data_IF_635215048523
#
_entry.id   IF_635215048523
#
_cell.length_a   1.000
_cell.length_b   1.000
_cell.length_c   1.000
_cell.angle_alpha   90.00
_cell.angle_beta   90.00
_cell.angle_gamma   90.00
#
_symmetry.space_group_name_H-M   'P 1'
#
loop_
_entity.id
_entity.type
_entity.pdbx_description
1 polymer ?
#
# COMPACT_ATOMS: atom_id res chain seq x y z
N UNK A 1 10.39 -21.50 16.52
CA UNK A 1 11.10 -20.05 16.26
C UNK A 1 11.85 -19.11 17.15
N UNK A 2 12.79 -18.50 17.48
CA UNK A 2 13.61 -17.87 18.62
C UNK A 2 12.03 -16.87 18.17
N UNK A 3 11.80 -15.76 19.71
CA UNK A 3 10.97 -14.90 19.31
C UNK A 3 11.90 -13.32 18.48
N UNK A 4 13.28 -13.48 18.62
CA UNK A 4 13.80 -12.69 17.95
C UNK A 4 13.61 -12.85 16.21
N UNK A 5 13.86 -13.71 16.09
CA UNK A 5 13.69 -14.24 14.73
C UNK A 5 12.22 -14.05 13.74
N UNK A 6 11.13 -14.33 14.58
CA UNK A 6 9.77 -13.84 14.62
C UNK A 6 9.93 -12.28 13.91
N UNK A 7 10.76 -11.53 14.77
CA UNK A 7 10.58 -10.00 14.61
C UNK A 7 11.05 -9.60 13.32
N UNK A 8 12.17 -9.94 13.04
CA UNK A 8 12.74 -10.23 11.90
C UNK A 8 12.49 -10.84 10.91
N UNK A 9 11.53 -11.38 10.80
CA UNK A 9 10.43 -12.07 9.76
C UNK A 9 9.95 -11.30 9.73
N UNK A 10 9.00 -10.78 10.42
CA UNK A 10 7.35 -9.23 10.70
C UNK A 10 7.96 -8.42 9.66
N UNK A 11 9.40 -7.85 10.05
CA UNK A 11 9.64 -6.48 9.78
C UNK A 11 10.03 -6.95 8.02
N UNK A 12 10.61 -8.09 7.35
CA UNK A 12 10.85 -8.37 6.00
C UNK A 12 9.36 -8.46 5.45
N UNK A 13 8.70 -9.20 5.84
CA UNK A 13 6.76 -9.11 5.49
C UNK A 13 6.43 -7.29 5.39
N UNK A 14 6.17 -6.94 6.47
CA UNK A 14 5.96 -5.88 6.02
C UNK A 14 6.84 -4.86 4.81
N UNK A 15 8.24 -5.04 4.94
CA UNK A 15 8.93 -4.25 4.31
C UNK A 15 8.81 -4.97 2.85
N UNK A 16 8.26 -5.99 2.40
CA UNK A 16 8.52 -6.57 1.22
C UNK A 16 7.23 -7.29 0.27
N UNK A 17 6.38 -7.38 1.45
CA UNK A 17 4.56 -7.82 0.54
C UNK A 17 3.91 -7.17 1.26
N UNK A 18 3.46 -6.39 2.01
CA UNK A 18 2.43 -6.10 2.45
C UNK A 18 2.28 -5.05 3.79
N UNK A 19 2.01 -3.71 3.76
CA UNK A 19 2.37 -3.69 5.13
C UNK A 19 1.12 -3.88 5.96
N UNK A 20 1.38 -4.17 7.52
CA UNK A 20 0.05 -4.82 8.35
C UNK A 20 0.62 -6.35 8.46
N UNK A 21 1.11 -7.09 7.58
CA UNK A 21 1.06 -8.68 7.22
C UNK A 21 1.80 -8.97 8.32
N UNK A 22 2.84 -8.48 8.28
CA UNK A 22 4.06 -8.90 9.38
C UNK A 22 3.35 -8.79 11.07
N UNK A 23 2.04 -8.31 11.24
CA UNK A 23 1.78 -8.12 12.54
C UNK A 23 1.09 -9.81 12.79
N UNK A 24 0.95 -10.49 11.86
CA UNK A 24 0.40 -11.61 12.33
C UNK A 24 1.59 -12.51 12.63
N UNK A 25 2.40 -12.39 12.44
CA UNK A 25 3.77 -13.51 12.78
C UNK A 25 4.31 -12.86 14.51
N UNK A 26 3.93 -11.70 15.16
CA UNK A 26 3.59 -10.91 16.41
C UNK A 26 2.97 -11.44 17.15
N UNK A 27 1.55 -12.20 16.88
CA UNK A 27 0.79 -12.57 17.26
C UNK A 27 -0.44 -11.16 17.53
N UNK A 28 -0.42 -10.09 16.88
CA UNK A 28 -1.35 -8.80 16.56
C UNK A 28 -2.68 -8.91 15.31
N UNK A 29 -3.11 -9.84 15.71
CA UNK A 29 -4.21 -10.00 14.42
C UNK A 29 -4.97 -8.93 14.39
N UNK A 30 -5.75 -8.23 15.52
CA UNK A 30 -6.43 -6.85 14.76
C UNK A 30 -5.97 -5.99 14.30
N UNK A 31 -4.37 -5.61 14.64
CA UNK A 31 -3.81 -4.79 14.41
C UNK A 31 -3.47 -5.22 12.32
N UNK A 32 -3.01 -6.16 12.04
CA UNK A 32 -2.81 -6.95 11.45
C UNK A 32 -3.88 -6.65 10.20
N UNK A 33 -4.85 -6.86 10.83
CA UNK A 33 -6.21 -7.09 9.46
C UNK A 33 -6.60 -5.16 9.15
N UNK A 34 -6.55 -4.90 10.36
CA UNK A 34 -6.59 -3.15 9.95
C UNK A 34 -5.66 -2.53 9.30
N UNK A 35 -4.21 -2.93 9.62
CA UNK A 35 -3.54 -2.10 8.62
C UNK A 35 -3.45 -2.88 7.12
N UNK A 36 -2.91 -4.50 6.65
CA UNK A 36 -3.46 -4.47 5.68
C UNK A 36 -4.77 -4.18 5.02
N UNK A 37 -6.19 -4.24 5.23
CA UNK A 37 -7.45 -3.47 4.97
C UNK A 37 -7.48 -2.38 4.16
N UNK A 38 -6.83 -1.38 5.38
CA UNK A 38 -6.39 -0.12 4.90
C UNK A 38 -5.43 0.13 3.60
N UNK A 39 -4.07 -1.03 3.71
CA UNK A 39 -3.59 -0.78 2.94
C UNK A 39 -3.82 -1.14 1.53
N UNK A 40 -4.62 -2.12 0.94
CA UNK A 40 -5.93 -2.62 -0.11
C UNK A 40 -6.48 -2.04 -0.34
N UNK A 41 -7.40 -1.45 0.88
CA UNK A 41 -8.43 0.08 0.39
C UNK A 41 -7.74 1.24 -0.09
N UNK A 42 -6.63 1.75 -0.26
CA UNK A 42 -5.96 2.90 -0.87
C UNK A 42 -5.30 2.35 -1.92
N UNK A 43 -4.49 1.29 -2.28
CA UNK A 43 -4.45 0.40 -3.88
C UNK A 43 -5.62 0.06 -4.72
N UNK A 44 -6.62 -0.25 -4.36
CA UNK A 44 -7.57 -0.68 -4.97
C UNK A 44 -8.76 0.99 -4.81
N UNK A 45 -8.90 1.91 -4.10
CA UNK A 45 -9.29 3.31 -4.62
C UNK A 45 -8.48 3.89 -5.57
N UNK A 46 -7.28 3.98 -5.84
CA UNK A 46 -6.27 4.53 -6.71
C UNK A 46 -6.42 3.95 -7.67
N UNK A 47 -6.66 2.48 -7.81
CA UNK A 47 -6.90 1.60 -9.08
C UNK A 47 -8.21 2.33 -9.32
N UNK A 48 -8.82 2.21 -9.46
CA UNK A 48 -10.92 2.22 -9.70
C UNK A 48 -10.86 3.29 -9.91
N UNK A 49 -10.01 4.89 -9.49
CA UNK A 49 -10.30 5.87 -9.82
C UNK A 49 -10.00 6.30 -10.74
N UNK A 50 -8.63 5.55 -10.81
CA UNK A 50 -7.79 5.70 -12.23
C UNK A 50 -8.78 4.99 -13.45
N UNK A 51 -8.96 3.75 -13.41
CA UNK A 51 -9.78 3.11 -14.03
C UNK A 51 -11.22 3.65 -14.77
N UNK A 52 -11.98 4.00 -13.87
CA UNK A 52 -13.21 5.09 -14.05
C UNK A 52 -12.60 6.44 -14.69
N UNK A 53 -11.71 6.64 -14.78
CA UNK A 53 -11.53 8.31 -15.36
C UNK A 53 -10.65 7.60 -16.81
N UNK A 54 -10.51 6.51 -16.95
CA UNK A 54 -9.92 6.45 -18.32
C UNK A 54 -10.91 5.53 -19.41
N UNK A 55 -11.95 4.91 -18.37
CA UNK A 55 -12.83 4.50 -19.01
C UNK A 55 -13.80 5.90 -19.99
N UNK A 56 -14.12 6.69 -18.25
CA UNK A 56 -15.02 7.90 -19.11
C UNK A 56 -14.05 8.82 -19.99
N UNK A 57 -12.83 9.00 -20.14
CA UNK A 57 -12.56 9.70 -21.56
C UNK A 57 -12.53 8.93 -22.58
N UNK A 58 -12.36 7.34 -22.56
CA UNK A 58 -12.36 6.71 -23.32
C UNK A 58 -14.31 6.70 -24.12
N UNK A 59 -15.06 6.83 -23.13
CA UNK A 59 -16.80 7.29 -23.72
C UNK A 59 -17.10 8.15 -24.41
N UNK A 60 -15.77 9.40 -24.18
CA UNK A 60 -16.09 10.53 -24.38
C UNK A 60 -15.13 11.23 -26.00
N UNK A 61 -14.38 10.09 -26.19
CA UNK A 61 -14.20 10.23 -27.93
C UNK A 61 -14.95 9.97 -29.04
N UNK A 62 -14.98 10.57 -29.86
CA UNK A 62 -15.46 10.54 -30.92
C UNK A 62 -15.15 9.38 -31.82
N UNK A 63 -16.00 8.37 -32.55
CA UNK A 63 -15.82 7.34 -33.22
C UNK A 63 -14.60 7.32 -33.91
N UNK A 64 -14.39 8.45 -34.98
CA UNK A 64 -13.61 9.28 -36.03
C UNK A 64 -12.54 9.34 -35.49
N UNK A 65 -12.23 9.64 -34.00
CA UNK A 65 -10.48 9.72 -33.41
C UNK A 65 -10.15 8.52 -32.21
N UNK A 66 -11.21 7.10 -33.11
CA UNK A 66 -10.75 6.02 -32.53
C UNK A 66 -9.68 5.38 -32.78
N UNK A 67 -8.54 5.94 -33.48
CA UNK A 67 -7.28 5.34 -34.11
C UNK A 67 -6.29 4.73 -32.84
N UNK A 68 -5.39 4.34 -33.14
CA UNK A 68 -4.57 3.71 -32.66
C UNK A 68 -4.24 4.29 -31.32
N UNK A 69 -4.17 5.96 -31.39
CA UNK A 69 -3.65 6.70 -30.46
C UNK A 69 -4.86 6.65 -29.16
N UNK A 70 -5.87 6.78 -29.85
CA UNK A 70 -6.90 7.21 -28.33
C UNK A 70 -7.05 6.73 -27.42
N UNK A 71 -6.32 5.34 -26.69
CA UNK A 71 -5.81 4.84 -26.02
C UNK A 71 -4.96 5.41 -24.84
N UNK A 72 -4.27 5.69 -25.49
CA UNK A 72 -3.00 6.31 -25.04
C UNK A 72 -3.20 7.99 -24.72
N UNK A 73 -4.17 8.42 -25.53
CA UNK A 73 -4.78 9.84 -25.33
C UNK A 73 -5.69 9.70 -23.81
N UNK A 74 -6.35 9.12 -24.04
CA UNK A 74 -7.00 8.35 -22.87
C UNK A 74 -6.27 8.10 -21.41
N UNK A 75 -5.69 7.60 -21.54
CA UNK A 75 -4.84 7.08 -20.58
C UNK A 75 -3.77 8.72 -19.60
N UNK A 76 -3.53 9.00 -20.81
CA UNK A 76 -2.69 10.33 -20.98
C UNK A 76 -3.51 11.51 -19.91
N UNK A 77 -4.55 11.80 -20.40
CA UNK A 77 -5.42 12.72 -19.85
C UNK A 77 -6.48 12.18 -18.35
N UNK A 78 -6.51 10.95 -18.34
CA UNK A 78 -6.99 10.47 -17.30
C UNK A 78 -5.73 10.53 -15.74
N UNK A 79 -4.66 10.65 -16.23
CA UNK A 79 -3.33 10.58 -15.33
C UNK A 79 -3.11 11.67 -14.71
N UNK A 80 -3.22 12.85 -16.39
CA UNK A 80 -3.23 14.24 -15.88
C UNK A 80 -4.29 14.90 -14.75
N UNK A 81 -5.44 14.30 -14.87
CA UNK A 81 -6.37 14.96 -14.20
C UNK A 81 -6.44 14.26 -12.57
N UNK A 82 -5.72 12.78 -12.98
CA UNK A 82 -6.02 12.11 -11.10
C UNK A 82 -4.46 11.64 -10.37
N UNK A 83 -3.43 12.34 -11.16
CA UNK A 83 -2.05 12.13 -10.82
C UNK A 83 -1.94 12.40 -8.92
N UNK A 84 -2.54 13.65 -8.72
CA UNK A 84 -2.93 14.33 -7.28
C UNK A 84 -3.14 13.17 -6.53
N UNK A 85 -4.32 13.15 -6.67
CA UNK A 85 -4.99 11.95 -6.03
C UNK A 85 -4.29 10.79 -5.90
N UNK A 86 -3.82 10.19 -7.03
CA UNK A 86 -3.20 8.65 -6.88
C UNK A 86 -1.55 8.83 -5.98
N UNK A 87 -1.35 9.88 -6.28
CA UNK A 87 0.01 10.54 -5.32
C UNK A 87 -0.45 10.40 -3.68
N UNK A 88 -1.59 10.98 -3.24
CA UNK A 88 -1.76 11.04 -2.21
C UNK A 88 -1.72 9.90 -1.64
N UNK A 89 -2.64 8.71 -2.38
CA UNK A 89 -3.09 7.42 -2.10
C UNK A 89 -1.68 6.86 -2.16
N UNK A 90 -0.63 7.48 -3.11
CA UNK A 90 0.65 6.13 -2.69
C UNK A 90 1.59 6.70 -1.44
N UNK A 91 1.35 7.86 -1.21
CA UNK A 91 2.49 8.70 0.03
C UNK A 91 1.44 8.19 1.36
N UNK A 92 0.13 7.62 1.33
CA UNK A 92 -0.74 7.27 2.06
C UNK A 92 -0.18 5.51 2.98
N UNK A 93 -0.08 5.51 1.98
CA UNK A 93 0.78 3.49 1.80
C UNK A 93 1.85 3.40 2.19
N UNK A 94 2.55 4.68 1.56
CA UNK A 94 4.41 4.61 1.99
C UNK A 94 4.51 5.27 3.44
N UNK A 95 3.58 5.75 4.06
CA UNK A 95 3.51 6.36 5.83
C UNK A 95 2.97 5.28 6.28
N UNK A 96 1.97 4.15 6.40
CA UNK A 96 1.61 3.00 6.19
C UNK A 96 2.47 1.91 6.56
N UNK A 97 3.78 2.19 5.37
CA UNK A 97 5.00 1.13 5.64
C UNK A 97 5.67 1.65 6.41
N UNK A 98 6.00 3.57 6.56
CA UNK A 98 7.22 3.50 7.72
C UNK A 98 6.60 3.24 8.97
N UNK A 99 5.01 3.23 8.99
CA UNK A 99 4.95 3.14 10.60
C UNK A 99 4.86 1.77 11.11
N UNK A 100 4.56 0.59 9.79
CA UNK A 100 4.39 -0.34 9.98
C UNK A 100 6.22 -1.01 10.85
N UNK A 101 6.83 -0.52 10.11
CA UNK A 101 8.24 -0.67 9.95
C UNK A 101 8.86 -0.42 11.46
N UNK A 102 8.56 1.19 11.70
CA UNK A 102 9.31 1.55 13.47
C UNK A 102 8.60 1.18 13.97
N UNK A 103 7.58 0.52 14.13
CA UNK A 103 6.40 0.10 15.24
C UNK A 103 6.57 -1.53 15.91
N UNK A 104 7.19 -1.69 14.34
CA UNK A 104 8.20 -3.68 14.74
C UNK A 104 9.48 -3.33 15.61
N UNK A 105 10.12 -2.47 14.82
CA UNK A 105 11.24 -1.99 15.60
C UNK A 105 11.01 -1.75 16.62
N UNK A 106 10.46 -0.64 17.17
CA UNK A 106 10.41 -0.13 18.64
C UNK A 106 10.15 -1.92 19.45
N UNK A 107 8.76 -2.35 18.88
CA UNK A 107 8.75 -4.06 19.85
C UNK A 107 9.84 -4.47 20.07
N UNK A 108 10.72 -4.85 18.94
CA UNK A 108 11.59 -5.95 18.99
C UNK A 108 12.66 -5.17 20.07
N UNK A 109 12.81 -3.95 20.41
CA UNK A 109 14.07 -3.32 20.99
C UNK A 109 13.10 -3.32 22.74
N UNK A 110 12.14 -3.20 22.68
CA UNK A 110 11.20 -3.10 23.94
C UNK A 110 11.82 -4.64 24.45
N UNK A 111 11.43 -6.01 23.72
CA UNK A 111 11.96 -7.12 24.01
C UNK A 111 13.06 -7.40 24.35
N UNK A 112 14.05 -6.95 23.58
CA UNK A 112 15.31 -7.38 23.41
C UNK A 112 15.69 -6.41 24.97
N UNK A 113 15.31 -5.18 25.19
CA UNK A 113 15.52 -4.44 26.57
C UNK A 113 14.64 -5.38 28.00
N UNK A 114 14.37 -5.95 27.84
CA UNK A 114 13.64 -6.88 28.69
C UNK A 114 14.10 -8.35 29.32
N UNK A 115 14.95 -8.73 28.52
CA UNK A 115 15.08 -10.18 27.79
C UNK A 115 16.71 -10.35 28.18
N UNK A 116 17.43 -9.37 27.98
CA UNK A 116 19.13 -9.07 28.20
C UNK A 116 19.45 -8.23 29.33
N UNK A 117 18.41 -7.31 30.17
CA UNK A 117 18.72 -6.41 30.49
C UNK A 117 17.89 -6.96 32.22
N UNK A 118 17.03 -8.05 32.38
CA UNK A 118 16.82 -8.83 33.61
C UNK A 118 17.35 -9.85 33.95
#
# INVERSE_FOLDING_TARGET
MDKDKRYVLAMLINAFALPGAGYFLIGERIRAIAISALSILFLTAASVQYGLAVVKRLSMMIPVDMGANATSVALYEAWQINKNAIFLYIAAIFLLWLYCLVDVIMKRKKFRSITIGG
#
